data_IF_355525584895
#
_entry.id   IF_355525584895
#
_cell.length_a   1.000
_cell.length_b   1.000
_cell.length_c   1.000
_cell.angle_alpha   90.00
_cell.angle_beta   90.00
_cell.angle_gamma   90.00
#
_symmetry.space_group_name_H-M   'P 1'
#
loop_
_entity.id
_entity.type
_entity.pdbx_description
1 polymer ?
#
# COMPACT_ATOMS: atom_id res chain seq x y z
N UNK A 1 -42.41 58.29 -34.24
CA UNK A 1 -43.07 57.99 -33.13
C UNK A 1 -42.44 57.07 -32.45
N UNK A 2 -41.77 57.27 -31.27
CA UNK A 2 -41.32 56.32 -30.41
C UNK A 2 -39.27 55.86 -30.25
N UNK A 3 -38.97 56.60 -29.95
CA UNK A 3 -37.58 56.42 -29.31
C UNK A 3 -37.38 55.03 -28.66
N UNK A 4 -36.39 54.11 -28.25
CA UNK A 4 -35.85 53.05 -27.23
C UNK A 4 -34.69 52.99 -27.58
N UNK A 5 -33.64 53.68 -26.75
CA UNK A 5 -32.64 53.27 -25.64
C UNK A 5 -31.81 52.22 -25.83
N UNK A 6 -30.61 52.75 -26.38
CA UNK A 6 -29.52 51.64 -26.19
C UNK A 6 -28.87 51.42 -24.67
N UNK A 7 -29.20 49.76 -24.65
CA UNK A 7 -28.94 49.04 -23.42
C UNK A 7 -27.45 48.65 -23.55
N UNK A 8 -26.66 49.64 -22.87
CA UNK A 8 -25.11 49.47 -23.16
C UNK A 8 -24.58 47.68 -22.29
N UNK A 9 -24.87 46.62 -22.76
CA UNK A 9 -24.39 45.01 -22.23
C UNK A 9 -23.21 44.72 -21.61
N UNK A 10 -22.69 45.87 -20.46
CA UNK A 10 -21.29 45.35 -19.84
C UNK A 10 -20.83 43.67 -19.82
N UNK A 11 -20.48 43.57 -20.88
CA UNK A 11 -20.03 42.04 -20.68
C UNK A 11 -18.84 41.77 -19.68
N UNK A 12 -19.14 41.45 -18.54
CA UNK A 12 -18.11 40.31 -17.36
C UNK A 12 -17.41 39.18 -18.00
N UNK A 13 -16.28 39.22 -18.69
CA UNK A 13 -15.53 38.00 -18.63
C UNK A 13 -14.80 37.64 -17.77
N UNK A 14 -15.41 36.88 -16.91
CA UNK A 14 -14.76 36.07 -16.02
C UNK A 14 -13.65 35.29 -16.39
N UNK A 15 -12.61 35.49 -16.69
CA UNK A 15 -11.11 34.81 -16.66
C UNK A 15 -11.31 34.16 -15.67
N UNK A 16 -11.81 32.66 -15.91
CA UNK A 16 -11.18 31.32 -15.28
C UNK A 16 -9.48 31.12 -15.18
N UNK A 17 -9.16 31.77 -14.07
CA UNK A 17 -7.63 31.36 -13.84
C UNK A 17 -7.67 30.13 -13.04
N UNK A 18 -7.36 28.63 -13.80
CA UNK A 18 -7.40 27.52 -13.93
C UNK A 18 -6.26 27.29 -12.61
N UNK A 19 -6.85 27.42 -11.29
CA UNK A 19 -5.34 27.02 -10.20
C UNK A 19 -5.39 25.66 -10.77
N UNK A 20 -4.09 24.70 -11.07
CA UNK A 20 -3.76 24.05 -11.04
C UNK A 20 -3.43 23.74 -9.46
N UNK A 21 -4.17 22.62 -9.12
CA UNK A 21 -3.65 22.01 -8.08
C UNK A 21 -2.27 21.87 -7.93
N UNK A 22 -1.33 22.38 -6.97
CA UNK A 22 0.08 21.85 -6.54
C UNK A 22 -0.12 21.22 -5.68
N UNK A 23 0.30 20.05 -6.32
CA UNK A 23 0.01 18.15 -5.32
C UNK A 23 1.36 18.93 -4.90
N UNK A 24 1.65 18.13 -3.24
CA UNK A 24 2.61 18.60 -2.44
C UNK A 24 3.29 17.30 -2.56
N UNK A 25 4.35 17.65 -3.69
CA UNK A 25 5.39 16.61 -3.63
C UNK A 25 6.56 16.63 -3.17
N UNK A 26 6.94 15.46 -2.07
CA UNK A 26 8.08 15.89 -1.40
C UNK A 26 9.28 14.88 -2.42
N UNK A 27 10.68 15.08 -2.29
CA UNK A 27 11.49 14.52 -2.62
C UNK A 27 12.09 13.98 -1.73
N UNK A 28 13.20 13.41 -1.49
CA UNK A 28 14.16 12.57 -0.66
C UNK A 28 16.06 13.06 -1.55
N UNK A 29 16.54 13.92 -0.72
CA UNK A 29 17.64 14.22 -1.46
C UNK A 29 18.84 13.24 -0.47
N UNK A 30 19.52 12.42 -1.09
CA UNK A 30 20.38 11.58 -0.42
C UNK A 30 22.06 12.24 -0.42
N UNK A 31 22.15 11.91 0.82
CA UNK A 31 23.62 12.80 0.73
C UNK A 31 24.53 12.34 0.10
N UNK A 32 25.96 12.11 -0.24
CA UNK A 32 27.00 11.16 -0.04
C UNK A 32 27.62 11.18 0.76
N UNK A 33 27.41 11.59 2.15
CA UNK A 33 27.43 11.52 3.74
C UNK A 33 26.65 10.26 3.86
N UNK A 34 25.59 9.82 3.14
CA UNK A 34 24.30 8.69 3.97
C UNK A 34 23.95 9.40 4.47
N UNK A 35 23.18 10.64 4.82
CA UNK A 35 22.46 11.13 5.27
C UNK A 35 21.41 11.42 4.50
N UNK A 36 19.90 11.77 4.80
CA UNK A 36 18.36 11.54 3.47
C UNK A 36 18.80 13.26 4.30
N UNK A 37 17.79 13.92 3.74
CA UNK A 37 17.15 15.07 3.56
C UNK A 37 15.42 15.51 2.71
N UNK A 38 14.62 15.53 3.37
CA UNK A 38 13.12 15.72 2.67
C UNK A 38 13.06 17.11 2.63
N UNK A 39 12.89 17.33 0.94
CA UNK A 39 13.01 18.36 0.63
C UNK A 39 11.53 18.86 -0.18
N UNK A 40 10.88 20.29 -0.61
CA UNK A 40 9.29 20.50 -1.32
C UNK A 40 10.05 20.77 -2.60
N UNK A 41 11.31 20.72 -2.97
CA UNK A 41 11.51 21.07 -4.38
C UNK A 41 13.42 20.83 -4.46
N UNK A 42 14.01 20.78 -5.62
CA UNK A 42 15.21 21.24 -5.82
C UNK A 42 15.53 22.02 -7.09
N UNK A 43 16.59 22.94 -7.29
CA UNK A 43 16.86 23.63 -8.41
C UNK A 43 18.14 23.56 -8.55
N UNK A 44 18.91 22.84 -9.83
CA UNK A 44 20.03 22.47 -9.94
C UNK A 44 20.42 23.30 -10.27
N UNK A 45 21.44 24.14 -10.63
CA UNK A 45 22.38 25.30 -11.46
C UNK A 45 23.82 24.82 -12.30
N UNK A 46 24.13 23.80 -12.04
CA UNK A 46 25.34 23.32 -12.45
C UNK A 46 26.35 22.62 -11.43
N UNK A 47 26.40 23.83 -10.73
CA UNK A 47 27.59 23.76 -9.90
C UNK A 47 27.06 23.43 -8.03
N UNK A 48 26.02 24.15 -8.41
CA UNK A 48 24.92 23.88 -6.93
C UNK A 48 23.87 23.73 -6.82
N UNK A 49 23.21 22.96 -5.94
CA UNK A 49 21.71 22.48 -6.19
C UNK A 49 21.07 23.18 -5.01
N UNK A 50 20.49 24.27 -4.81
CA UNK A 50 19.44 24.79 -4.23
C UNK A 50 17.91 24.03 -4.04
N UNK A 51 17.90 23.47 -2.61
CA UNK A 51 17.06 22.56 -2.07
C UNK A 51 15.91 23.74 -0.98
N UNK A 52 14.98 23.60 -1.34
CA UNK A 52 13.81 24.08 -0.58
C UNK A 52 13.24 23.30 0.36
N UNK A 53 13.33 23.44 1.89
CA UNK A 53 13.24 23.11 3.04
C UNK A 53 11.28 22.97 2.83
N UNK A 54 10.94 21.95 3.85
CA UNK A 54 9.36 21.81 3.93
C UNK A 54 9.09 22.93 4.91
N UNK A 55 10.22 23.34 5.93
CA UNK A 55 9.48 23.78 7.29
C UNK A 55 9.46 25.28 6.50
N UNK A 56 10.51 26.02 4.97
CA UNK A 56 10.53 26.65 4.80
C UNK A 56 11.89 27.19 4.90
N UNK A 57 12.79 27.86 3.98
CA UNK A 57 13.85 28.49 3.73
C UNK A 57 14.43 27.81 2.40
N UNK A 58 15.61 28.35 2.06
CA UNK A 58 16.62 27.80 1.05
C UNK A 58 17.98 27.09 1.42
N UNK A 59 18.19 25.85 1.38
CA UNK A 59 19.37 25.39 1.18
C UNK A 59 20.20 25.12 0.30
N UNK A 60 21.36 26.11 0.12
CA UNK A 60 22.46 25.97 -1.34
C UNK A 60 23.68 24.95 -0.82
N UNK A 61 24.08 23.69 -1.81
CA UNK A 61 24.72 22.85 -1.38
C UNK A 61 25.43 22.97 -2.73
N UNK A 62 26.89 22.61 -2.87
CA UNK A 62 27.57 21.98 -4.07
C UNK A 62 26.59 20.60 -4.35
N UNK A 63 26.73 20.40 -5.94
CA UNK A 63 26.32 19.12 -6.46
C UNK A 63 26.99 17.94 -6.28
N UNK A 64 28.11 17.98 -5.98
CA UNK A 64 28.79 16.65 -5.29
C UNK A 64 28.06 16.36 -4.00
N UNK A 65 27.82 16.86 -3.15
CA UNK A 65 27.03 16.71 -1.96
C UNK A 65 25.76 15.59 -1.88
N UNK A 66 25.39 15.74 -3.56
CA UNK A 66 23.91 15.26 -3.67
C UNK A 66 24.63 13.61 -4.80
N UNK A 67 23.94 12.36 -3.94
CA UNK A 67 24.07 11.38 -4.15
C UNK A 67 23.06 11.26 -4.95
N UNK A 68 21.85 11.09 -4.67
CA UNK A 68 20.71 10.61 -5.74
C UNK A 68 19.60 11.48 -5.20
N UNK A 69 18.84 12.20 -6.03
CA UNK A 69 17.08 12.99 -5.41
C UNK A 69 15.90 11.75 -6.37
N UNK A 70 15.26 11.65 -5.18
CA UNK A 70 14.17 10.88 -5.22
C UNK A 70 12.94 10.96 -4.89
N UNK A 71 11.68 10.85 -5.89
CA UNK A 71 10.39 11.38 -4.98
C UNK A 71 10.59 10.49 -3.85
N UNK A 72 9.64 10.90 -3.00
CA UNK A 72 9.35 10.68 -1.12
C UNK A 72 7.76 9.41 -1.45
N UNK A 73 7.62 9.31 -2.61
CA UNK A 73 6.09 8.39 -3.62
C UNK A 73 6.77 7.33 -3.32
N UNK A 74 6.70 6.05 -2.75
CA UNK A 74 6.97 4.48 -2.81
C UNK A 74 6.12 4.24 -4.21
N UNK A 75 7.43 3.30 -4.75
CA UNK A 75 5.84 3.18 -6.15
C UNK A 75 4.96 2.51 -5.57
N UNK A 76 3.75 2.65 -5.67
CA UNK A 76 2.88 1.42 -5.40
C UNK A 76 2.39 0.77 -7.19
N UNK A 77 2.70 -0.12 -7.67
CA UNK A 77 2.73 -0.73 -8.43
C UNK A 77 1.10 -0.59 -8.09
N UNK A 78 0.54 -0.25 -10.01
CA UNK A 78 -0.98 -0.43 -10.15
C UNK A 78 -1.51 -1.74 -10.01
N UNK A 79 -2.16 -2.02 -9.14
CA UNK A 79 -2.90 -4.08 -8.58
C UNK A 79 -2.82 -4.48 -9.80
N UNK A 80 -3.27 -3.90 -10.94
CA UNK A 80 -2.84 -4.78 -12.01
C UNK A 80 -1.68 -5.44 -12.98
N UNK A 81 -0.81 -4.83 -12.91
CA UNK A 81 0.44 -4.53 -13.22
C UNK A 81 1.15 -6.09 -11.28
N UNK A 82 0.96 -5.63 -10.55
CA UNK A 82 0.89 -6.51 -9.50
C UNK A 82 0.42 -7.87 -9.09
N UNK A 83 -0.72 -8.22 -9.65
CA UNK A 83 -1.27 -9.23 -10.41
C UNK A 83 -0.94 -10.11 -11.15
N UNK A 84 -0.58 -9.10 -12.68
CA UNK A 84 0.38 -10.69 -13.44
C UNK A 84 1.17 -10.51 -13.16
N UNK A 85 2.09 -9.69 -12.87
CA UNK A 85 3.46 -10.05 -12.17
C UNK A 85 3.55 -11.41 -11.34
N UNK A 86 2.35 -11.64 -10.26
CA UNK A 86 2.80 -12.94 -9.77
C UNK A 86 2.22 -13.94 -10.37
N UNK A 87 1.71 -13.86 -11.25
CA UNK A 87 0.77 -15.18 -12.15
C UNK A 87 1.85 -15.97 -13.03
N UNK A 88 2.81 -15.33 -13.04
CA UNK A 88 3.86 -15.71 -14.31
C UNK A 88 5.16 -16.82 -13.35
N UNK A 89 4.52 -17.01 -12.52
CA UNK A 89 5.34 -17.86 -11.57
C UNK A 89 5.12 -18.72 -11.22
N UNK A 90 5.85 -20.30 -12.33
CA UNK A 90 5.57 -21.14 -12.12
C UNK A 90 4.95 -22.10 -10.78
N UNK A 91 3.52 -21.85 -10.95
CA UNK A 91 3.02 -22.54 -9.46
C UNK A 91 3.09 -23.89 -9.27
N UNK A 92 3.83 -23.98 -8.08
CA UNK A 92 3.90 -25.43 -7.94
C UNK A 92 2.52 -26.26 -7.74
N UNK A 93 2.33 -27.45 -8.03
CA UNK A 93 1.09 -28.03 -8.11
C UNK A 93 0.46 -27.89 -6.91
N UNK A 94 -0.82 -27.01 -7.14
CA UNK A 94 -1.73 -26.59 -5.92
C UNK A 94 -1.84 -28.09 -5.21
N UNK A 95 -2.10 -29.05 -5.67
CA UNK A 95 -2.31 -30.57 -5.28
C UNK A 95 -0.90 -31.24 -4.00
N UNK A 96 -0.17 -31.07 -5.04
CA UNK A 96 1.18 -31.72 -3.69
C UNK A 96 1.79 -30.89 -3.18
N UNK A 97 1.52 -29.29 -2.78
CA UNK A 97 1.60 -29.10 -1.98
C UNK A 97 0.69 -29.02 -0.82
N UNK A 98 -0.73 -29.09 -1.06
CA UNK A 98 -1.80 -29.67 -0.27
C UNK A 98 -1.37 -31.00 0.49
N UNK A 99 -0.97 -31.97 -0.57
CA UNK A 99 -1.07 -33.43 0.00
C UNK A 99 0.56 -33.38 0.93
N UNK A 100 1.85 -32.39 0.55
CA UNK A 100 2.47 -32.59 1.97
C UNK A 100 1.99 -31.51 3.05
N UNK A 101 1.22 -30.71 3.34
CA UNK A 101 0.84 -30.04 4.06
C UNK A 101 0.34 -30.87 5.29
N UNK A 102 0.62 -30.44 6.66
CA UNK A 102 -0.66 -30.98 8.25
C UNK A 102 -1.94 -30.36 7.76
N UNK A 103 -2.90 -31.58 7.82
CA UNK A 103 -4.31 -31.03 7.66
C UNK A 103 -4.78 -30.88 6.03
N UNK A 104 -3.84 -31.33 5.09
CA UNK A 104 -4.02 -30.51 3.70
C UNK A 104 -5.36 -31.24 2.95
N UNK A 105 -5.55 -32.41 3.33
CA UNK A 105 -6.98 -33.21 3.56
C UNK A 105 -8.17 -32.56 3.66
N UNK A 106 -8.09 -32.01 5.26
CA UNK A 106 -9.43 -30.91 5.79
C UNK A 106 -9.15 -30.16 5.19
N UNK A 107 -8.01 -29.35 4.89
CA UNK A 107 -8.14 -27.80 4.49
C UNK A 107 -8.99 -27.90 3.09
N UNK A 108 -8.47 -29.56 2.71
CA UNK A 108 -9.20 -29.16 0.82
C UNK A 108 -10.85 -29.28 0.75
N UNK A 109 -10.85 -30.43 1.64
CA UNK A 109 -12.65 -30.63 1.89
C UNK A 109 -13.50 -29.84 2.43
N UNK A 110 -13.15 -28.92 3.41
CA UNK A 110 -13.53 -27.89 3.84
C UNK A 110 -13.74 -26.69 3.16
N UNK A 111 -12.43 -26.42 2.52
CA UNK A 111 -12.36 -25.19 1.80
C UNK A 111 -13.35 -25.48 0.50
N UNK A 112 -13.00 -26.40 -0.39
CA UNK A 112 -14.31 -26.80 -0.81
C UNK A 112 -15.80 -26.99 -0.87
N UNK A 113 -15.98 -27.19 0.49
CA UNK A 113 -17.22 -27.42 1.25
C UNK A 113 -17.50 -25.77 1.18
N UNK A 114 -16.81 -24.60 1.15
CA UNK A 114 -17.29 -22.89 1.73
C UNK A 114 -17.02 -22.32 0.41
N UNK A 115 -16.79 -22.87 -0.46
CA UNK A 115 -16.42 -22.28 -2.15
C UNK A 115 -14.94 -21.35 -1.62
N UNK A 116 -14.36 -21.67 -0.94
CA UNK A 116 -12.58 -20.81 -0.57
C UNK A 116 -11.44 -21.21 -1.32
N UNK A 117 -10.80 -20.89 -1.85
CA UNK A 117 -9.58 -21.64 -2.29
C UNK A 117 -8.55 -22.05 -0.98
N UNK A 118 -8.37 -23.28 -0.99
CA UNK A 118 -7.45 -24.23 -0.24
C UNK A 118 -6.10 -23.94 0.24
N UNK A 119 -5.48 -23.18 -0.69
CA UNK A 119 -3.93 -22.34 -0.53
C UNK A 119 -4.55 -21.41 0.07
N UNK A 120 -5.64 -20.88 0.09
CA UNK A 120 -5.52 -19.42 1.24
C UNK A 120 -5.85 -19.87 2.58
N UNK A 121 -6.52 -21.01 2.91
CA UNK A 121 -6.81 -21.21 4.15
C UNK A 121 -5.54 -22.00 4.80
N UNK A 122 -4.82 -22.90 3.56
CA UNK A 122 -3.40 -23.30 4.26
C UNK A 122 -2.50 -21.84 4.54
N UNK A 123 -2.64 -21.30 3.44
CA UNK A 123 -1.38 -19.82 4.27
C UNK A 123 -1.83 -19.17 5.50
N UNK A 124 -3.15 -19.00 5.82
CA UNK A 124 -3.85 -18.61 6.97
C UNK A 124 -2.92 -19.11 7.91
N UNK A 125 -3.43 -20.84 7.67
CA UNK A 125 -3.15 -21.40 9.17
C UNK A 125 -1.34 -21.57 9.72
N UNK A 126 -0.50 -21.36 8.81
CA UNK A 126 0.54 -21.09 8.49
C UNK A 126 0.86 -19.98 9.25
N UNK A 127 0.51 -18.64 9.07
CA UNK A 127 0.14 -17.44 10.06
C UNK A 127 0.38 -17.54 10.94
N UNK A 128 -0.99 -18.19 11.08
CA UNK A 128 -1.94 -18.23 12.53
C UNK A 128 -0.92 -19.03 13.29
N UNK A 129 -0.84 -20.11 13.14
CA UNK A 129 -0.26 -20.91 14.04
C UNK A 129 1.13 -21.69 13.86
N UNK A 130 1.25 -21.61 12.46
CA UNK A 130 2.44 -23.04 12.00
C UNK A 130 2.35 -24.01 11.77
N UNK A 131 1.15 -24.30 11.94
CA UNK A 131 0.31 -26.01 12.13
C UNK A 131 0.13 -26.63 13.28
N UNK A 132 0.30 -25.66 14.35
CA UNK A 132 0.28 -26.07 16.09
C UNK A 132 -1.04 -25.79 16.68
N UNK A 133 -1.77 -26.94 16.72
CA UNK A 133 -3.29 -27.28 17.62
C UNK A 133 -3.36 -26.53 18.63
N UNK A 134 -2.35 -26.82 19.18
CA UNK A 134 -2.26 -26.30 21.11
C UNK A 134 -1.94 -24.64 21.05
N UNK A 135 -1.87 -24.18 19.77
CA UNK A 135 -0.66 -22.70 20.12
C UNK A 135 -2.22 -21.76 20.29
N UNK A 136 -1.67 -21.53 21.61
CA UNK A 136 -2.36 -19.64 22.52
C UNK A 136 -1.55 -18.79 22.40
N UNK A 137 -2.27 -17.13 22.13
CA UNK A 137 -1.29 -16.06 22.45
C UNK A 137 -1.66 -15.33 23.23
N UNK A 138 -0.97 -14.88 23.92
CA UNK A 138 -0.45 -13.94 24.48
C UNK A 138 -2.00 -13.01 24.65
N UNK A 139 -2.57 -12.84 23.81
CA UNK A 139 -4.05 -11.87 24.13
C UNK A 139 -5.34 -13.22 23.83
N UNK A 140 -4.79 -14.42 24.41
CA UNK A 140 -6.05 -15.27 24.43
C UNK A 140 -6.50 -16.20 23.20
N UNK A 141 -6.07 -15.75 21.90
CA UNK A 141 -6.46 -16.66 21.30
C UNK A 141 -6.11 -18.24 21.11
N UNK A 142 -7.01 -19.17 20.37
CA UNK A 142 -6.66 -20.83 20.42
C UNK A 142 -6.66 -21.26 19.26
N UNK A 143 -5.67 -22.26 18.98
CA UNK A 143 -6.08 -23.40 18.26
C UNK A 143 -5.13 -23.24 16.83
N UNK A 144 -5.48 -24.25 16.01
CA UNK A 144 -4.85 -24.00 14.47
C UNK A 144 -5.14 -22.57 13.73
N UNK A 145 -6.19 -22.47 13.93
CA UNK A 145 -6.75 -20.59 13.14
C UNK A 145 -6.67 -19.65 13.95
N UNK A 146 -6.25 -20.23 15.49
CA UNK A 146 -5.79 -19.08 16.70
C UNK A 146 -7.34 -18.13 16.70
N UNK A 147 -8.63 -18.57 16.52
CA UNK A 147 -9.51 -18.32 17.84
C UNK A 147 -9.88 -17.38 18.78
N UNK A 148 -10.07 -16.49 18.71
CA UNK A 148 -10.56 -15.62 19.74
C UNK A 148 -11.69 -16.37 20.30
N UNK A 149 -11.62 -16.53 22.06
CA UNK A 149 -13.11 -17.06 22.52
C UNK A 149 -14.25 -16.39 22.50
N UNK A 150 -14.53 -14.84 22.29
CA UNK A 150 -15.60 -14.42 21.87
C UNK A 150 -16.32 -15.20 20.21
N UNK A 151 -15.35 -15.30 19.38
CA UNK A 151 -15.48 -16.04 18.05
C UNK A 151 -16.00 -17.87 18.45
N UNK A 152 -15.36 -17.89 19.07
CA UNK A 152 -15.56 -19.79 19.38
C UNK A 152 -16.84 -19.71 19.92
N UNK A 153 -17.58 -19.04 20.53
CA UNK A 153 -18.60 -18.81 20.96
C UNK A 153 -19.80 -18.51 20.42
N UNK A 154 -19.75 -17.41 19.48
CA UNK A 154 -20.32 -17.03 18.15
C UNK A 154 -20.88 -18.23 17.49
N UNK A 155 -19.84 -18.93 16.99
CA UNK A 155 -19.59 -19.49 16.01
C UNK A 155 -19.93 -21.61 16.87
N UNK A 156 -19.91 -21.10 18.06
CA UNK A 156 -20.21 -22.42 18.60
C UNK A 156 -18.99 -23.95 18.66
N UNK A 157 -18.39 -23.24 18.52
CA UNK A 157 -17.12 -23.90 18.52
C UNK A 157 -16.81 -24.17 19.68
N UNK A 158 -16.89 -25.75 20.28
CA UNK A 158 -16.67 -26.63 21.65
C UNK A 158 -15.50 -26.93 22.02
N UNK A 159 -14.38 -26.92 20.75
CA UNK A 159 -13.31 -27.59 21.38
C UNK A 159 -11.94 -26.24 20.84
N UNK A 160 -11.39 -25.20 20.70
CA UNK A 160 -10.80 -24.48 19.74
C UNK A 160 -9.56 -25.13 19.71
N UNK A 161 -8.86 -26.17 20.21
CA UNK A 161 -7.76 -27.24 20.00
C UNK A 161 -7.79 -28.52 19.31
N UNK A 162 -8.98 -28.44 18.84
CA UNK A 162 -9.51 -30.05 18.10
C UNK A 162 -9.50 -29.29 16.77
#
# INVERSE_FOLDING_TARGET
MKVRRTAQLVLLTCVCVAGAAVSASAEIVFLTSGRTLSVKQHRDDGSSVILTLRTGGEVTCDRSLIARIASDEVPHPDPAEEAAAAAQQGKPDSTDLLQSTPYGEIISSVAEAHGVNPLLVRALIQVESGYKPRARSNRGAMGLMQIMPSTARAYNVRNPFD
#
